data_IF_771521703743
#
_entry.id   IF_771521703743
#
_cell.length_a   1.000
_cell.length_b   1.000
_cell.length_c   1.000
_cell.angle_alpha   90.00
_cell.angle_beta   90.00
_cell.angle_gamma   90.00
#
_symmetry.space_group_name_H-M   'P 1'
#
loop_
_entity.id
_entity.type
_entity.pdbx_description
1 polymer ?
#
# COMPACT_ATOMS: atom_id res chain seq x y z
N UNK A 1 -22.48 -5.53 26.36
CA UNK A 1 -21.93 -4.86 25.19
C UNK A 1 -21.96 -3.40 25.76
N UNK A 2 -21.34 -2.21 26.19
CA UNK A 2 -21.34 -0.75 26.32
C UNK A 2 -21.63 -0.45 25.13
N UNK A 3 -22.53 0.29 24.38
CA UNK A 3 -22.55 1.38 23.46
C UNK A 3 -21.90 2.30 23.64
N UNK A 4 -20.25 2.54 22.61
CA UNK A 4 -19.71 3.45 22.53
C UNK A 4 -20.70 4.87 22.21
N UNK A 5 -20.46 5.97 23.29
CA UNK A 5 -20.86 7.18 23.05
C UNK A 5 -20.62 7.32 21.89
N UNK A 6 -21.28 8.45 20.80
CA UNK A 6 -20.95 8.89 19.66
C UNK A 6 -20.14 10.16 19.48
N UNK A 7 -19.58 10.73 20.71
CA UNK A 7 -18.24 11.31 20.91
C UNK A 7 -17.04 10.52 20.89
N UNK A 8 -17.01 9.18 21.68
CA UNK A 8 -15.94 8.22 21.18
C UNK A 8 -15.48 7.99 20.58
N UNK A 9 -16.53 8.01 19.27
CA UNK A 9 -16.36 7.64 17.88
C UNK A 9 -15.18 9.06 16.70
N UNK A 10 -15.82 9.91 17.33
CA UNK A 10 -15.31 11.07 16.61
C UNK A 10 -13.86 11.40 17.35
N UNK A 11 -13.60 11.25 18.60
CA UNK A 11 -12.32 11.37 19.26
C UNK A 11 -11.29 10.19 18.58
N UNK A 12 -11.78 9.19 18.58
CA UNK A 12 -11.41 8.41 18.03
C UNK A 12 -10.56 8.41 16.28
N UNK A 13 -11.77 9.17 15.99
CA UNK A 13 -11.59 9.16 14.51
C UNK A 13 -10.31 10.52 14.48
N UNK A 14 -10.69 11.74 15.16
CA UNK A 14 -9.71 12.75 15.55
C UNK A 14 -8.02 12.06 15.77
N UNK A 15 -8.02 10.89 16.34
CA UNK A 15 -6.59 10.30 17.19
C UNK A 15 -6.37 9.71 15.74
N UNK A 16 -7.11 8.58 14.85
CA UNK A 16 -6.01 8.24 13.99
C UNK A 16 -6.05 9.62 12.50
N UNK A 17 -6.51 10.63 12.41
CA UNK A 17 -6.59 11.27 11.36
C UNK A 17 -4.91 12.63 11.66
N UNK A 18 -4.84 12.39 13.17
CA UNK A 18 -3.70 13.43 13.21
C UNK A 18 -2.17 12.34 13.42
N UNK A 19 -2.44 10.78 13.71
CA UNK A 19 -1.38 9.91 13.49
C UNK A 19 -1.30 9.32 12.45
N UNK A 20 -1.91 9.59 11.73
CA UNK A 20 -1.92 9.33 9.79
C UNK A 20 -1.22 10.59 9.48
N UNK A 21 -1.32 11.71 9.63
CA UNK A 21 -0.21 12.74 8.83
C UNK A 21 0.60 13.24 9.39
N UNK A 22 0.98 13.24 10.82
CA UNK A 22 2.11 13.63 11.72
C UNK A 22 2.73 12.25 12.67
N UNK A 23 2.19 11.38 12.54
CA UNK A 23 2.99 10.23 13.08
C UNK A 23 3.88 9.23 12.17
N UNK A 24 5.17 8.75 12.46
CA UNK A 24 5.60 8.22 11.79
C UNK A 24 4.95 6.56 11.69
N UNK A 25 4.51 6.46 10.37
CA UNK A 25 3.96 4.77 10.07
C UNK A 25 4.55 3.72 10.46
N UNK A 26 3.71 2.45 11.09
CA UNK A 26 4.55 1.90 11.84
C UNK A 26 3.97 0.28 10.88
N UNK A 27 4.88 -0.57 10.08
CA UNK A 27 4.16 -1.43 10.06
C UNK A 27 4.55 -2.62 11.01
N UNK A 28 3.01 -3.49 10.64
CA UNK A 28 2.79 -5.00 11.25
C UNK A 28 3.34 -5.78 10.64
N UNK A 29 3.91 -5.63 9.18
CA UNK A 29 4.06 -7.11 8.29
C UNK A 29 5.48 -6.28 7.85
N UNK A 30 6.44 -7.10 8.02
CA UNK A 30 7.97 -6.81 7.17
C UNK A 30 7.77 -5.97 5.50
N UNK A 31 9.12 -5.08 5.73
CA UNK A 31 8.85 -4.44 4.33
C UNK A 31 9.37 -5.56 3.44
N UNK A 32 8.17 -5.59 2.29
CA UNK A 32 8.39 -7.16 1.24
C UNK A 32 10.13 -7.24 0.58
N UNK A 33 10.24 -8.16 0.56
CA UNK A 33 11.97 -8.59 0.31
C UNK A 33 11.59 -8.43 -1.11
N UNK A 34 12.90 -8.15 -1.75
CA UNK A 34 12.43 -8.82 -3.53
C UNK A 34 12.90 -10.17 -4.15
N UNK A 35 12.15 -10.78 -4.47
CA UNK A 35 12.01 -12.09 -4.80
C UNK A 35 13.80 -12.39 -5.25
N UNK A 36 14.10 -13.43 -4.63
CA UNK A 36 15.66 -13.62 -5.59
C UNK A 36 15.01 -14.61 -6.43
N UNK A 37 15.70 -14.32 -7.32
CA UNK A 37 15.16 -15.74 -8.17
C UNK A 37 15.83 -17.01 -7.88
N UNK A 38 15.14 -18.12 -7.87
CA UNK A 38 15.18 -19.71 -7.02
C UNK A 38 16.67 -19.82 -7.63
N UNK A 39 17.62 -20.23 -7.41
CA UNK A 39 19.02 -20.50 -7.17
C UNK A 39 18.46 -21.91 -8.08
N UNK A 40 18.29 -21.87 -9.65
CA UNK A 40 18.22 -23.63 -10.30
C UNK A 40 19.19 -24.39 -10.11
N UNK A 41 20.93 -23.94 -9.65
CA UNK A 41 21.44 -24.82 -9.27
C UNK A 41 21.41 -25.80 -8.14
N UNK A 42 20.06 -26.10 -7.65
CA UNK A 42 20.12 -27.32 -6.44
C UNK A 42 19.14 -28.56 -7.37
N UNK A 43 18.96 -29.14 -8.31
CA UNK A 43 18.29 -30.25 -8.97
C UNK A 43 19.54 -31.40 -8.25
N UNK A 44 19.12 -31.72 -7.43
CA UNK A 44 19.73 -33.33 -6.41
C UNK A 44 20.13 -34.28 -7.44
N UNK A 45 21.52 -34.25 -7.52
CA UNK A 45 21.84 -35.41 -8.66
C UNK A 45 21.71 -36.38 -7.56
N UNK A 46 21.52 -37.54 -8.17
CA UNK A 46 21.06 -39.43 -7.70
C UNK A 46 22.25 -39.52 -7.44
N UNK A 47 22.26 -39.80 -5.87
CA UNK A 47 23.37 -40.49 -5.31
C UNK A 47 24.02 -42.01 -6.00
N UNK A 48 25.24 -41.52 -6.61
CA UNK A 48 25.96 -42.63 -7.10
C UNK A 48 27.11 -43.44 -5.96
N UNK A 49 27.44 -44.22 -5.46
CA UNK A 49 28.34 -44.50 -4.93
C UNK A 49 29.38 -44.13 -3.89
N UNK A 50 29.74 -44.48 -2.75
CA UNK A 50 31.00 -44.81 -2.18
C UNK A 50 32.11 -44.34 -2.45
N UNK A 51 32.62 -42.95 -1.85
CA UNK A 51 34.38 -43.31 -1.18
C UNK A 51 34.81 -42.39 -0.52
N UNK A 52 34.91 -43.33 0.69
CA UNK A 52 35.71 -42.06 2.03
C UNK A 52 37.18 -41.58 1.06
N UNK A 53 36.75 -39.91 2.01
CA UNK A 53 37.91 -39.60 2.27
C UNK A 53 38.04 -38.01 2.78
N UNK A 54 38.57 -38.05 4.16
CA UNK A 54 38.47 -37.10 5.16
C UNK A 54 39.33 -35.70 4.55
N UNK A 55 38.81 -34.64 4.49
CA UNK A 55 39.07 -33.18 4.25
C UNK A 55 38.03 -32.10 5.30
N UNK A 56 38.40 -31.64 6.44
CA UNK A 56 38.76 -30.83 7.04
C UNK A 56 39.05 -29.33 5.97
N UNK A 57 38.05 -28.65 6.05
CA UNK A 57 38.08 -27.60 5.36
C UNK A 57 37.01 -26.37 5.52
N UNK A 58 37.36 -25.47 5.94
CA UNK A 58 36.60 -24.12 6.03
C UNK A 58 35.97 -23.64 6.54
N UNK A 59 34.57 -23.36 6.66
CA UNK A 59 33.58 -22.78 6.54
C UNK A 59 33.86 -21.39 6.78
N UNK A 60 34.20 -20.67 5.63
CA UNK A 60 34.15 -19.58 5.08
C UNK A 60 32.60 -18.97 4.83
N UNK A 61 31.80 -18.55 5.99
CA UNK A 61 30.70 -17.61 5.52
C UNK A 61 30.70 -16.71 4.51
N UNK A 62 30.75 -17.26 2.84
CA UNK A 62 30.69 -16.63 2.13
C UNK A 62 28.96 -16.08 2.06
N UNK A 63 28.55 -14.91 2.46
CA UNK A 63 27.53 -14.43 2.54
C UNK A 63 27.62 -13.49 0.68
N UNK A 64 27.55 -14.21 0.08
CA UNK A 64 26.96 -14.13 -1.46
C UNK A 64 25.95 -13.39 -1.73
N UNK A 65 25.65 -12.39 -1.06
CA UNK A 65 24.73 -11.22 -1.61
C UNK A 65 24.86 -10.43 -2.53
N UNK A 66 24.17 -10.93 -4.23
CA UNK A 66 24.41 -10.60 -4.94
C UNK A 66 24.74 -8.92 -4.80
N UNK A 67 25.85 -7.98 -5.67
CA UNK A 67 25.67 -6.66 -5.04
C UNK A 67 24.54 -6.35 -5.92
N UNK A 68 23.81 -5.54 -5.19
CA UNK A 68 22.55 -5.00 -5.01
C UNK A 68 22.68 -4.01 -6.20
N UNK A 69 22.18 -3.90 -7.40
CA UNK A 69 22.49 -3.38 -8.89
C UNK A 69 22.08 -1.82 -8.35
N UNK A 70 23.19 -0.91 -8.51
CA UNK A 70 23.06 0.57 -7.87
C UNK A 70 22.75 1.32 -9.02
N UNK A 71 21.52 1.70 -8.53
CA UNK A 71 20.86 3.18 -9.78
C UNK A 71 21.14 3.63 -9.75
N UNK A 72 21.19 4.58 -11.23
CA UNK A 72 21.48 5.62 -11.43
C UNK A 72 21.06 6.45 -11.07
N UNK A 73 21.48 7.99 -11.15
CA UNK A 73 20.68 9.08 -10.19
C UNK A 73 18.90 9.27 -10.97
N UNK A 74 19.22 9.42 -12.26
CA UNK A 74 17.87 9.64 -13.20
C UNK A 74 16.79 8.80 -12.53
N UNK A 75 17.28 7.32 -12.48
CA UNK A 75 16.66 6.01 -11.91
C UNK A 75 16.26 5.68 -10.56
N UNK A 76 16.90 6.65 -9.88
CA UNK A 76 16.73 7.01 -8.00
C UNK A 76 15.54 8.14 -7.83
N UNK A 77 15.90 9.10 -8.87
CA UNK A 77 14.57 10.38 -8.53
C UNK A 77 13.35 9.77 -9.43
N UNK A 78 13.56 9.26 -10.53
CA UNK A 78 11.91 8.54 -10.62
C UNK A 78 11.53 7.35 -9.92
N UNK A 79 12.56 6.61 -9.25
CA UNK A 79 11.53 5.89 -8.39
C UNK A 79 11.08 6.25 -6.91
N UNK A 80 11.82 7.42 -6.69
CA UNK A 80 11.39 8.18 -5.62
C UNK A 80 10.14 9.31 -6.17
N UNK A 81 9.94 9.91 -7.03
CA UNK A 81 9.13 10.46 -7.23
C UNK A 81 7.58 9.50 -7.44
N UNK A 82 7.71 8.23 -8.07
CA UNK A 82 7.03 7.24 -8.16
C UNK A 82 6.31 6.67 -6.43
N UNK A 83 7.29 6.58 -5.72
CA UNK A 83 6.94 6.06 -4.46
C UNK A 83 6.47 7.10 -3.67
N UNK A 84 6.66 8.84 -3.90
CA UNK A 84 5.99 9.50 -3.29
C UNK A 84 4.47 9.23 -3.33
N UNK A 85 4.23 9.39 -4.86
CA UNK A 85 2.77 9.19 -5.46
C UNK A 85 1.87 8.12 -4.50
N UNK A 86 2.64 6.81 -4.70
CA UNK A 86 2.21 5.60 -4.15
C UNK A 86 1.52 6.04 -2.61
N UNK A 87 2.96 6.58 -1.55
CA UNK A 87 2.96 7.23 0.00
C UNK A 87 1.40 7.69 0.19
N UNK A 88 1.69 8.96 -1.24
CA UNK A 88 0.06 9.83 -1.12
C UNK A 88 -1.22 9.29 -1.46
N UNK A 89 -0.88 8.65 -2.33
CA UNK A 89 -2.13 7.49 -2.64
C UNK A 89 -3.22 6.49 -1.51
N UNK A 90 -2.20 5.95 -0.44
CA UNK A 90 -1.93 5.78 0.15
C UNK A 90 -2.40 6.11 2.20
N UNK A 91 -2.16 7.60 2.03
CA UNK A 91 -2.79 8.23 2.57
C UNK A 91 -4.36 8.93 2.24
N UNK A 92 -4.50 8.62 1.15
CA UNK A 92 -6.32 9.04 0.60
C UNK A 92 -6.84 7.77 1.08
N UNK A 93 -5.94 6.70 0.37
CA UNK A 93 -6.97 5.62 0.94
C UNK A 93 -7.28 5.03 2.25
N UNK A 94 -6.25 5.38 3.19
CA UNK A 94 -6.13 5.73 4.42
C UNK A 94 -7.32 6.55 5.04
N UNK A 95 -7.59 7.77 4.58
CA UNK A 95 -8.40 8.59 5.12
C UNK A 95 -9.90 8.27 4.39
N UNK A 96 -9.96 7.92 3.25
CA UNK A 96 -11.24 7.67 2.90
C UNK A 96 -12.36 6.30 3.74
N UNK A 97 -11.09 5.15 3.88
CA UNK A 97 -11.94 4.22 4.91
C UNK A 97 -12.03 4.87 6.37
N UNK A 98 -11.14 5.70 7.07
CA UNK A 98 -12.03 6.65 8.27
C UNK A 98 -12.69 7.38 7.79
N UNK A 99 -13.37 8.19 7.09
CA UNK A 99 -14.16 8.52 6.98
C UNK A 99 -15.34 8.25 6.73
N UNK A 100 -15.34 6.88 5.86
CA UNK A 100 -16.34 6.04 5.88
C UNK A 100 -17.20 5.34 6.91
N UNK A 101 -15.84 4.74 7.74
CA UNK A 101 -15.91 3.79 8.90
C UNK A 101 -16.78 5.14 9.86
N UNK A 102 -16.57 6.17 10.20
CA UNK A 102 -16.88 7.13 11.24
C UNK A 102 -18.42 7.16 10.80
N UNK A 103 -19.26 7.09 9.59
CA UNK A 103 -20.74 7.17 9.55
C UNK A 103 -21.29 5.49 8.88
N UNK A 104 -20.40 4.70 9.05
CA UNK A 104 -21.08 3.16 8.52
C UNK A 104 -22.01 2.90 9.88
N UNK A 105 -23.11 2.49 8.88
CA UNK A 105 -24.70 2.13 9.31
C UNK A 105 -24.04 0.24 9.96
N UNK A 106 -23.87 -0.37 10.13
CA UNK A 106 -23.11 -1.50 10.27
C UNK A 106 -21.92 -1.28 10.89
N UNK A 107 -21.38 -2.15 12.20
CA UNK A 107 -20.69 -2.42 12.42
C UNK A 107 -19.71 -3.20 11.95
N UNK A 108 -20.36 -4.36 11.20
CA UNK A 108 -19.56 -5.21 10.01
C UNK A 108 -18.75 -4.15 9.47
N UNK A 109 -19.42 -3.58 8.48
CA UNK A 109 -19.23 -2.27 7.19
C UNK A 109 -18.08 -1.52 8.19
N UNK A 110 -18.17 -0.89 9.69
CA UNK A 110 -17.11 0.11 9.88
C UNK A 110 -15.74 -0.73 10.14
N UNK A 111 -15.88 -2.16 10.80
CA UNK A 111 -14.94 -3.21 11.66
C UNK A 111 -14.25 -3.94 9.95
N UNK A 112 -14.75 -3.49 9.16
CA UNK A 112 -14.17 -3.90 7.49
C UNK A 112 -13.29 -2.77 6.97
N UNK A 113 -13.43 -1.73 6.84
CA UNK A 113 -13.31 -0.26 6.52
C UNK A 113 -12.12 0.11 7.45
N UNK A 114 -11.98 -0.31 8.90
CA UNK A 114 -10.69 -0.30 10.00
C UNK A 114 -9.98 -1.15 9.96
N UNK A 115 -10.56 -2.16 9.52
CA UNK A 115 -9.08 -3.48 8.97
C UNK A 115 -8.16 -2.81 7.87
N UNK A 116 -9.07 -2.61 6.52
CA UNK A 116 -8.47 -2.16 5.61
C UNK A 116 -7.59 -0.58 6.00
N UNK A 117 -7.99 0.40 6.61
CA UNK A 117 -7.15 1.46 7.39
C UNK A 117 -6.29 1.30 7.61
N UNK A 118 -6.20 -0.24 8.64
CA UNK A 118 -5.45 -0.26 9.35
C UNK A 118 -3.90 -1.49 8.55
N UNK A 119 -4.33 -1.58 7.25
CA UNK A 119 -3.00 -2.58 6.21
C UNK A 119 -2.50 -1.36 5.82
N UNK A 120 -3.08 -0.55 5.69
CA UNK A 120 -2.88 0.62 4.74
C UNK A 120 -1.53 1.93 5.54
N UNK A 121 -1.43 1.42 6.78
CA UNK A 121 -0.71 2.16 7.43
C UNK A 121 0.62 1.10 7.56
N UNK A 122 0.91 -0.38 6.81
CA UNK A 122 2.04 -1.22 6.75
C UNK A 122 2.31 -0.79 4.99
N UNK A 123 1.62 -0.33 4.13
CA UNK A 123 1.86 0.31 2.81
C UNK A 123 2.49 1.59 3.24
N UNK A 124 2.27 2.79 3.90
CA UNK A 124 2.49 3.62 4.17
C UNK A 124 4.10 3.30 4.74
N UNK A 125 4.13 2.44 5.89
CA UNK A 125 5.62 2.38 6.15
C UNK A 125 6.98 1.99 5.04
N UNK A 126 6.06 1.01 4.57
CA UNK A 126 6.94 0.49 3.27
C UNK A 126 7.77 1.66 2.26
N UNK A 127 6.41 2.37 2.01
CA UNK A 127 6.94 3.89 0.85
C UNK A 127 7.25 4.48 1.52
N UNK A 128 7.37 5.03 2.91
CA UNK A 128 8.80 5.93 4.18
C UNK A 128 10.02 5.49 3.69
N UNK A 129 10.03 3.92 4.36
CA UNK A 129 11.23 3.10 4.56
C UNK A 129 11.82 3.48 3.03
N UNK A 130 11.21 2.99 2.37
CA UNK A 130 11.53 3.11 0.54
C UNK A 130 12.28 4.65 -0.18
N UNK A 131 11.54 5.68 0.40
CA UNK A 131 11.46 6.93 0.24
C UNK A 131 12.88 7.57 0.31
N UNK A 132 13.14 7.19 2.34
CA UNK A 132 14.01 7.26 2.86
C UNK A 132 15.60 6.68 1.98
N UNK A 133 15.64 5.37 2.25
CA UNK A 133 16.90 4.88 1.55
C UNK A 133 16.85 5.86 -0.15
N UNK A 134 15.81 6.08 -1.17
CA UNK A 134 16.02 6.50 -2.25
C UNK A 134 16.70 8.37 -1.92
N UNK A 135 16.70 8.84 -0.75
CA UNK A 135 17.00 10.05 -0.19
C UNK A 135 16.19 11.01 -0.52
N UNK A 136 14.90 10.69 -0.70
CA UNK A 136 13.53 11.68 -1.19
C UNK A 136 12.80 11.56 0.40
N UNK A 137 11.66 12.17 0.15
CA UNK A 137 10.45 12.63 1.52
C UNK A 137 9.35 12.07 1.12
N UNK A 138 8.41 12.31 1.78
CA UNK A 138 7.04 12.18 1.16
C UNK A 138 6.23 13.62 0.81
N UNK A 139 5.11 13.35 0.41
CA UNK A 139 4.38 14.76 -0.24
C UNK A 139 4.31 15.52 0.64
N UNK A 140 4.70 17.14 0.56
CA UNK A 140 4.08 17.92 1.68
C UNK A 140 2.27 18.50 1.54
N UNK A 141 1.75 17.79 0.89
CA UNK A 141 0.32 17.81 0.85
C UNK A 141 -0.17 16.68 1.06
N UNK A 142 0.09 15.70 1.70
CA UNK A 142 -0.50 14.46 2.62
C UNK A 142 -1.58 15.33 3.68
N UNK A 143 -1.43 16.18 4.30
CA UNK A 143 -2.35 17.02 4.76
C UNK A 143 -4.01 17.37 3.84
N UNK A 144 -3.51 17.61 3.16
CA UNK A 144 -4.59 18.13 2.13
C UNK A 144 -5.26 16.58 1.90
N UNK A 145 -4.72 15.99 0.98
CA UNK A 145 -4.77 14.31 0.34
C UNK A 145 -5.72 13.41 1.81
N UNK A 146 -4.99 13.87 2.82
CA UNK A 146 -5.97 13.22 3.91
C UNK A 146 -7.60 14.33 4.09
N UNK A 147 -7.11 14.94 4.19
CA UNK A 147 -8.50 16.40 4.69
C UNK A 147 -9.98 15.61 4.04
N UNK A 148 -9.21 15.88 2.49
CA UNK A 148 -10.17 16.10 1.07
C UNK A 148 -10.71 14.34 1.24
N UNK A 149 -9.47 12.95 0.97
CA UNK A 149 -10.04 12.32 1.11
C UNK A 149 -11.51 11.51 1.63
N UNK A 150 -10.58 12.26 3.46
CA UNK A 150 -11.74 11.92 4.61
C UNK A 150 -13.48 12.36 4.62
N UNK A 151 -13.23 13.63 4.01
CA UNK A 151 -14.53 14.12 3.68
C UNK A 151 -15.67 13.71 2.63
N UNK A 152 -14.96 12.64 1.21
CA UNK A 152 -15.16 12.27 0.27
C UNK A 152 -15.31 11.07 0.87
N UNK A 153 -14.79 10.48 2.01
CA UNK A 153 -15.63 8.87 2.49
C UNK A 153 -16.50 9.02 3.31
N UNK A 154 -16.72 10.30 3.90
CA UNK A 154 -17.74 10.58 4.76
C UNK A 154 -18.91 10.66 4.27
N UNK A 155 -19.09 11.65 3.02
CA UNK A 155 -20.18 11.78 1.71
C UNK A 155 -20.59 10.40 1.13
N UNK A 156 -19.38 9.74 0.84
CA UNK A 156 -20.14 8.47 0.42
C UNK A 156 -20.43 7.48 1.10
N UNK A 157 -20.22 7.07 2.56
CA UNK A 157 -20.91 6.43 3.29
C UNK A 157 -22.12 6.84 4.05
N UNK A 158 -22.52 8.36 4.13
CA UNK A 158 -23.93 9.23 4.28
C UNK A 158 -24.91 8.72 3.29
N UNK A 159 -24.42 7.99 2.30
CA UNK A 159 -25.44 7.41 1.19
C UNK A 159 -25.80 5.96 1.54
N UNK A 160 -25.00 4.90 2.16
CA UNK A 160 -25.29 4.06 2.87
C UNK A 160 -24.43 3.41 2.76
N UNK A 161 -23.86 2.44 3.11
CA UNK A 161 -23.34 1.21 3.39
C UNK A 161 -22.58 0.31 2.33
N UNK A 162 -24.02 -0.19 1.06
CA UNK A 162 -23.61 -0.58 0.39
C UNK A 162 -23.03 0.58 -1.05
N UNK A 163 -23.29 1.61 -1.02
CA UNK A 163 -22.93 2.38 -1.60
C UNK A 163 -21.35 3.16 -1.65
N UNK A 164 -21.43 2.81 0.05
CA UNK A 164 -19.77 2.98 0.76
C UNK A 164 -18.50 2.16 0.41
N UNK A 165 -18.99 0.83 -0.11
CA UNK A 165 -18.41 -0.58 -0.36
C UNK A 165 -18.50 -0.47 -1.49
N UNK A 166 -18.95 -0.29 -2.65
CA UNK A 166 -19.01 0.28 -3.92
C UNK A 166 -18.11 1.33 -4.01
N UNK A 167 -17.69 2.44 -3.40
CA UNK A 167 -16.69 3.25 -3.45
C UNK A 167 -15.53 2.69 -3.15
N UNK A 168 -15.18 1.78 -2.43
CA UNK A 168 -13.92 0.82 -1.97
C UNK A 168 -13.86 -0.18 -3.19
N UNK A 169 -14.74 -0.43 -3.51
CA UNK A 169 -14.21 -1.44 -5.16
C UNK A 169 -14.07 -0.78 -6.43
N UNK A 170 -13.92 0.60 -6.48
CA UNK A 170 -14.01 1.50 -7.89
C UNK A 170 -12.41 2.15 -6.89
N UNK A 171 -12.36 2.40 -5.62
CA UNK A 171 -11.03 3.05 -5.31
C UNK A 171 -9.87 1.60 -5.38
N UNK A 172 -10.02 0.60 -5.21
CA UNK A 172 -8.81 -0.31 -5.31
C UNK A 172 -8.65 -1.03 -7.18
N UNK A 173 -10.06 -0.59 -7.70
CA UNK A 173 -9.47 -1.03 -8.93
C UNK A 173 -9.05 -0.15 -9.73
N UNK A 174 -9.15 1.09 -9.49
CA UNK A 174 -8.15 2.19 -9.60
C UNK A 174 -6.49 2.61 -9.29
N UNK A 175 -6.43 2.00 -7.88
CA UNK A 175 -5.21 1.93 -6.93
C UNK A 175 -4.55 0.45 -7.77
N UNK A 176 -4.91 -0.93 -8.23
CA UNK A 176 -4.14 -1.78 -8.59
C UNK A 176 -3.92 -1.29 -10.50
N UNK A 177 -5.20 -0.93 -11.15
CA UNK A 177 -4.66 -0.15 -11.75
C UNK A 177 -3.33 1.06 -12.46
N UNK A 178 -3.42 1.71 -11.35
CA UNK A 178 -1.95 2.59 -11.10
C UNK A 178 -0.83 1.85 -10.56
N UNK A 179 -1.07 1.29 -10.00
CA UNK A 179 0.21 0.00 -9.02
C UNK A 179 1.10 -0.74 -10.14
N UNK A 180 0.09 -1.24 -11.31
CA UNK A 180 0.75 -1.63 -12.66
C UNK A 180 1.19 -0.38 -13.62
N UNK A 181 0.73 0.24 -13.75
CA UNK A 181 1.18 1.82 -14.16
C UNK A 181 2.76 1.88 -13.76
N UNK A 182 2.68 2.02 -12.60
CA UNK A 182 4.20 2.58 -12.38
C UNK A 182 5.32 0.92 -12.15
N UNK A 183 4.67 -0.03 -11.75
CA UNK A 183 5.26 -1.41 -12.20
C UNK A 183 5.94 -1.50 -13.32
N UNK A 184 5.14 -1.21 -14.39
CA UNK A 184 5.45 -0.88 -15.85
C UNK A 184 6.74 0.39 -15.85
N UNK A 185 6.77 1.18 -14.73
CA UNK A 185 7.75 2.67 -14.95
C UNK A 185 9.01 2.57 -14.50
N UNK A 186 9.04 1.76 -12.87
CA UNK A 186 9.78 1.69 -12.31
C UNK A 186 11.19 1.11 -13.26
N UNK A 187 12.11 1.62 -12.88
CA UNK A 187 13.86 1.00 -13.72
C UNK A 187 13.70 -0.40 -12.75
N UNK A 188 14.18 -1.15 -14.17
CA UNK A 188 14.23 -2.87 -13.90
C UNK A 188 15.03 -3.46 -12.70
N UNK A 189 16.42 -2.59 -12.47
CA UNK A 189 17.32 -2.98 -11.32
C UNK A 189 16.42 -2.22 -10.17
N UNK A 190 15.29 -1.53 -9.53
CA UNK A 190 14.73 -1.07 -8.83
C UNK A 190 13.86 -2.39 -8.27
N UNK A 191 14.23 -3.46 -8.15
CA UNK A 191 13.52 -4.59 -7.42
C UNK A 191 13.17 -4.82 -6.21
N UNK A 192 13.42 -3.73 -5.25
CA UNK A 192 12.88 -3.03 -3.78
C UNK A 192 12.11 -2.86 -3.99
N UNK A 193 11.54 -1.48 -4.95
CA UNK A 193 10.35 -0.72 -5.34
C UNK A 193 9.40 -1.79 -5.32
N UNK A 194 10.33 -2.10 -6.46
CA UNK A 194 8.98 -3.83 -7.55
C UNK A 194 8.04 -4.49 -6.39
N UNK A 195 8.99 -5.02 -5.15
CA UNK A 195 8.57 -5.88 -4.21
C UNK A 195 7.66 -5.43 -3.56
N UNK A 196 7.47 -3.78 -3.24
CA UNK A 196 6.58 -3.40 -2.17
C UNK A 196 5.46 -3.41 -3.46
N UNK A 197 5.61 -2.88 -4.36
CA UNK A 197 4.54 -2.55 -5.26
C UNK A 197 3.78 -3.66 -6.04
N UNK A 198 4.40 -4.56 -6.10
CA UNK A 198 3.65 -6.20 -6.15
C UNK A 198 2.60 -6.50 -5.02
N UNK A 199 3.31 -6.61 -3.96
CA UNK A 199 2.56 -6.63 -2.54
C UNK A 199 1.49 -5.77 -2.19
N UNK A 200 1.73 -4.20 -2.33
CA UNK A 200 0.88 -3.31 -1.98
C UNK A 200 -0.34 -4.08 -3.02
N UNK A 201 -0.46 -3.90 -4.42
CA UNK A 201 -1.33 -4.54 -5.43
C UNK A 201 -1.86 -5.70 -5.04
N UNK A 202 -1.37 -6.84 -4.58
CA UNK A 202 -1.91 -7.83 -4.58
C UNK A 202 -3.08 -7.78 -3.06
N UNK A 203 -2.12 -6.99 -1.86
CA UNK A 203 -3.17 -6.28 -1.12
C UNK A 203 -4.65 -5.70 -1.45
N UNK A 204 -4.41 -5.33 -2.51
CA UNK A 204 -5.56 -4.11 -2.76
C UNK A 204 -6.34 -4.87 -3.92
N UNK A 205 -6.05 -5.85 -4.59
CA UNK A 205 -7.22 -6.89 -5.08
C UNK A 205 -7.67 -7.44 -3.53
N UNK A 206 -7.50 -8.16 -2.78
CA UNK A 206 -7.99 -8.18 -1.65
C UNK A 206 -9.07 -7.43 -0.95
N UNK A 207 -8.52 -6.24 -0.39
CA UNK A 207 -9.86 -5.02 -0.66
C UNK A 207 -10.83 -5.28 -1.36
N UNK A 208 -10.51 -4.91 -2.63
CA UNK A 208 -11.65 -4.54 -3.62
C UNK A 208 -12.61 -5.96 -3.13
N UNK A 209 -11.80 -7.51 -3.32
CA UNK A 209 -12.81 -8.40 -2.95
C UNK A 209 -13.41 -8.61 -2.12
N UNK A 210 -12.91 -8.38 -0.51
CA UNK A 210 -13.53 -8.10 0.34
C UNK A 210 -14.96 -7.25 0.42
N UNK A 211 -14.65 -5.86 -0.33
CA UNK A 211 -15.70 -4.91 -0.19
C UNK A 211 -17.01 -4.95 -1.23
N UNK A 212 -16.40 -5.95 -2.03
CA UNK A 212 -17.56 -6.27 -2.81
C UNK A 212 -18.32 -7.44 -2.34
N UNK A 213 -17.86 -8.48 -1.51
CA UNK A 213 -18.48 -9.60 -1.27
C UNK A 213 -18.97 -9.24 0.08
N UNK A 214 -18.77 -8.23 0.78
CA UNK A 214 -19.87 -7.59 1.64
C UNK A 214 -20.74 -6.64 1.01
N UNK A 215 -21.38 -6.72 0.04
CA UNK A 215 -22.33 -6.12 -0.57
C UNK A 215 -21.99 -4.65 -1.17
N UNK A 216 -20.90 -4.67 -1.82
CA UNK A 216 -20.68 -3.05 -2.69
C UNK A 216 -21.49 -3.41 -3.76
N UNK A 217 -21.85 -2.21 -4.03
CA UNK A 217 -22.49 -2.09 -5.23
C UNK A 217 -21.92 -1.20 -6.29
N UNK A 218 -21.91 -1.53 -7.96
CA UNK A 218 -21.34 -0.76 -8.51
C UNK A 218 -21.46 0.59 -9.08
N UNK A 219 -20.64 1.34 -8.97
CA UNK A 219 -20.85 3.14 -8.92
C UNK A 219 -21.14 3.28 -10.44
N UNK A 220 -21.73 4.41 -10.90
CA UNK A 220 -22.64 5.04 -12.04
C UNK A 220 -20.91 6.02 -12.51
N UNK A 221 -20.94 4.94 -14.01
CA UNK A 221 -19.79 5.85 -14.56
C UNK A 221 -19.62 7.21 -14.31
N UNK A 222 -20.21 8.02 -14.39
CA UNK A 222 -19.71 9.43 -13.59
C UNK A 222 -19.10 9.72 -12.71
N UNK A 223 -19.56 9.29 -11.39
CA UNK A 223 -19.05 9.33 -10.78
C UNK A 223 -17.58 8.21 -10.09
N UNK A 224 -17.31 7.20 -11.21
CA UNK A 224 -16.06 6.83 -10.99
C UNK A 224 -15.19 7.57 -12.02
N UNK A 225 -15.68 8.05 -12.92
CA UNK A 225 -14.71 9.43 -13.97
C UNK A 225 -14.16 10.70 -13.31
N UNK A 226 -15.17 11.16 -11.92
CA UNK A 226 -14.59 11.79 -11.12
C UNK A 226 -14.13 11.27 -9.93
N UNK A 227 -14.17 10.33 -9.60
CA UNK A 227 -12.81 9.43 -8.95
C UNK A 227 -11.60 9.54 -9.94
N UNK A 228 -11.60 8.84 -11.07
CA UNK A 228 -10.55 9.23 -11.82
C UNK A 228 -9.59 10.23 -12.05
N UNK A 229 -10.16 11.62 -11.84
CA UNK A 229 -10.03 12.47 -12.36
C UNK A 229 -9.09 13.46 -10.95
N UNK A 230 -9.76 13.53 -10.08
CA UNK A 230 -9.33 13.53 -8.43
C UNK A 230 -8.08 12.74 -8.03
N UNK A 231 -8.06 11.37 -8.53
CA UNK A 231 -6.70 11.37 -8.73
C UNK A 231 -5.59 11.56 -9.36
N UNK A 232 -6.22 11.44 -10.79
CA UNK A 232 -5.05 12.20 -11.47
C UNK A 232 -4.61 13.86 -11.21
N UNK A 233 -5.11 14.48 -10.50
CA UNK A 233 -5.04 16.09 -9.61
C UNK A 233 -3.89 15.78 -8.32
N UNK A 234 -4.30 14.83 -7.83
CA UNK A 234 -3.65 14.25 -6.29
C UNK A 234 -2.06 13.73 -7.24
N UNK A 235 -2.22 12.38 -8.19
CA UNK A 235 -0.76 11.83 -8.64
C UNK A 235 -0.43 12.73 -8.89
N UNK A 236 -0.63 13.82 -9.65
CA UNK A 236 0.56 14.70 -10.98
C UNK A 236 1.26 15.77 -9.92
N UNK A 237 0.21 16.11 -8.58
CA UNK A 237 0.67 16.97 -7.61
C UNK A 237 1.95 16.33 -6.74
N UNK A 238 1.77 15.36 -6.08
CA UNK A 238 2.77 14.30 -5.91
C UNK A 238 3.98 13.99 -6.21
N UNK A 239 3.67 13.59 -7.62
CA UNK A 239 4.50 13.41 -8.29
C UNK A 239 5.95 14.71 -8.02
N UNK A 240 5.55 15.78 -8.48
CA UNK A 240 6.54 16.90 -8.11
C UNK A 240 6.90 17.54 -6.65
N UNK A 241 6.26 17.08 -5.22
CA UNK A 241 5.92 17.54 -4.69
C UNK A 241 5.76 17.19 -3.33
#
# INVERSE_FOLDING_TARGET
MESRHPLDHLIAAADRALRAVFAPAHASRPVPAALTEPNEGNVPRPRGSCDTESRQQDRGDSDQSLPAVKLSDAERLQSAALMRVNHAGEIAAQALYHGQALVARSDATRDLLLSAAKEESDHLAWCEARLKELGSRTSLLNPLWYCGSFAIGVLAAATGDRTSLGFVVETERQVEGHLDEHLMRLPSGDTRSRAILDQMRTDEIGHGAAAKAAGGTQLPAPISALMRHAARVMTTAAYWI
#
